data_IF_539726639530
#
_entry.id   IF_539726639530
#
_cell.length_a   1.000
_cell.length_b   1.000
_cell.length_c   1.000
_cell.angle_alpha   90.00
_cell.angle_beta   90.00
_cell.angle_gamma   90.00
#
_symmetry.space_group_name_H-M   'P 1'
#
loop_
_entity.id
_entity.type
_entity.pdbx_description
1 polymer ?
#
# COMPACT_ATOMS: atom_id res chain seq x y z
N UNK A 1 14.15 6.96 -19.56
CA UNK A 1 13.73 5.07 -18.96
C UNK A 1 12.08 5.20 -18.62
N UNK A 2 11.63 5.51 -19.98
CA UNK A 2 10.22 5.15 -19.04
C UNK A 2 9.25 3.90 -18.68
N UNK A 3 10.16 2.83 -18.72
CA UNK A 3 10.01 1.30 -18.34
C UNK A 3 9.89 1.68 -16.76
N UNK A 4 11.50 2.21 -16.14
CA UNK A 4 11.30 2.31 -14.31
C UNK A 4 10.28 2.82 -13.65
N UNK A 5 9.66 4.61 -14.49
CA UNK A 5 8.84 5.53 -13.48
C UNK A 5 7.03 4.30 -13.94
N UNK A 6 6.97 3.51 -14.89
CA UNK A 6 6.06 2.46 -14.83
C UNK A 6 5.68 1.57 -13.99
N UNK A 7 7.00 0.68 -13.47
CA UNK A 7 6.94 0.20 -12.51
C UNK A 7 6.76 0.19 -11.01
N UNK A 8 7.63 1.69 -10.70
CA UNK A 8 6.97 2.09 -9.49
C UNK A 8 5.98 2.18 -9.43
N UNK A 9 5.21 3.13 -10.39
CA UNK A 9 3.70 3.71 -10.33
C UNK A 9 3.18 1.91 -10.13
N UNK A 10 3.27 0.90 -10.96
CA UNK A 10 2.86 -0.43 -10.78
C UNK A 10 2.97 -1.10 -9.28
N UNK A 11 4.04 -0.66 -8.74
CA UNK A 11 4.27 -1.29 -7.50
C UNK A 11 3.83 -0.41 -6.60
N UNK A 12 3.41 0.86 -6.70
CA UNK A 12 2.70 2.01 -5.57
C UNK A 12 0.93 1.51 -5.38
N UNK A 13 0.54 1.20 -6.64
CA UNK A 13 -0.75 0.55 -6.66
C UNK A 13 -0.86 -0.79 -6.47
N UNK A 14 -0.17 -1.91 -6.41
CA UNK A 14 -0.23 -2.76 -5.91
C UNK A 14 -0.54 -2.85 -4.08
N UNK A 15 0.39 -1.54 -3.82
CA UNK A 15 0.31 -1.80 -2.07
C UNK A 15 -0.40 -1.22 -1.28
N UNK A 16 -1.34 -0.43 -2.30
CA UNK A 16 -2.60 0.14 -2.08
C UNK A 16 -3.72 -0.75 -2.40
N UNK A 17 -3.73 -1.41 -3.34
CA UNK A 17 -5.15 -2.55 -3.33
C UNK A 17 -4.57 -3.61 -2.35
N UNK A 18 -3.23 -3.69 -2.32
CA UNK A 18 -3.12 -4.97 -0.95
C UNK A 18 -3.82 -4.36 0.67
N UNK A 19 -3.86 -3.06 0.95
CA UNK A 19 -3.56 -1.91 1.97
C UNK A 19 -5.48 -2.54 2.32
N UNK A 20 -6.12 -1.78 0.99
CA UNK A 20 -7.77 -1.60 0.51
C UNK A 20 -7.88 -2.79 1.40
N UNK A 21 -7.65 -4.14 0.41
CA UNK A 21 -8.56 -5.29 0.37
C UNK A 21 -8.21 -6.24 2.24
N UNK A 22 -7.48 -5.64 2.26
CA UNK A 22 -6.83 -5.80 4.05
C UNK A 22 -7.90 -5.03 4.92
N UNK A 23 -8.11 -3.96 4.65
CA UNK A 23 -9.12 -3.32 5.22
C UNK A 23 -8.58 -1.99 6.20
N UNK A 24 -7.05 -1.70 5.73
CA UNK A 24 -6.58 -0.49 6.02
C UNK A 24 -6.65 0.84 5.99
N UNK A 25 -7.52 0.67 4.50
CA UNK A 25 -8.09 1.78 4.24
C UNK A 25 -9.47 1.53 3.55
N UNK A 26 -10.27 2.44 3.86
CA UNK A 26 -11.57 2.41 2.79
C UNK A 26 -11.28 2.42 1.36
N UNK A 27 -12.39 1.49 1.03
CA UNK A 27 -12.33 1.58 -0.73
C UNK A 27 -12.29 2.97 -0.97
N UNK A 28 -13.28 3.88 -0.32
CA UNK A 28 -13.81 5.28 -0.70
C UNK A 28 -12.34 6.44 -0.74
N UNK A 29 -11.17 5.45 0.44
CA UNK A 29 -10.27 6.86 0.51
C UNK A 29 -9.49 7.10 -0.85
N UNK A 30 -9.61 7.97 -1.21
CA UNK A 30 -8.36 8.31 -2.39
C UNK A 30 -7.54 9.35 -1.66
N UNK A 31 -6.97 9.64 -0.48
CA UNK A 31 -6.11 10.25 0.08
C UNK A 31 -4.76 9.24 -0.26
N UNK A 32 -4.88 8.26 -0.29
CA UNK A 32 -3.81 6.78 -0.39
C UNK A 32 -3.30 7.18 -0.86
N UNK A 33 -3.68 7.77 -2.56
CA UNK A 33 -2.95 7.73 -3.78
C UNK A 33 -2.18 8.95 -4.11
N UNK A 34 -2.03 9.99 -3.15
CA UNK A 34 -0.96 11.33 -2.92
C UNK A 34 0.03 10.60 -2.07
N UNK A 35 -0.22 10.09 -1.29
CA UNK A 35 1.11 9.26 -0.62
C UNK A 35 2.21 8.67 -1.82
N UNK A 36 3.43 9.17 -0.61
CA UNK A 36 4.86 8.98 -1.41
C UNK A 36 4.62 7.54 -1.35
N UNK A 37 5.87 6.65 -1.92
CA UNK A 37 5.74 5.12 -2.12
C UNK A 37 7.11 5.07 -0.56
N UNK A 38 7.58 5.85 -0.40
CA UNK A 38 8.34 5.67 1.43
C UNK A 38 7.38 5.58 2.29
N UNK A 39 6.17 6.44 2.55
CA UNK A 39 5.08 6.69 3.44
C UNK A 39 3.78 4.89 2.98
N UNK A 40 3.79 4.92 1.80
CA UNK A 40 2.98 3.47 1.58
C UNK A 40 3.85 2.19 2.00
N UNK A 41 5.24 2.21 1.80
CA UNK A 41 5.94 1.23 2.46
C UNK A 41 6.08 1.35 4.06
N UNK A 42 5.86 2.02 4.47
CA UNK A 42 5.96 2.69 6.24
C UNK A 42 4.71 2.22 6.63
N UNK A 43 3.38 2.41 5.76
CA UNK A 43 2.02 2.12 6.45
C UNK A 43 2.10 0.37 6.54
N UNK A 44 2.56 0.15 4.89
CA UNK A 44 2.11 -1.82 4.49
C UNK A 44 2.98 -2.39 5.82
N UNK A 45 4.22 -2.33 6.32
CA UNK A 45 5.11 -2.65 7.07
C UNK A 45 4.37 -3.02 8.25
N UNK A 46 3.58 -1.83 8.80
CA UNK A 46 2.91 -1.90 9.95
C UNK A 46 1.78 -3.12 9.65
N UNK A 47 0.79 -2.69 8.98
CA UNK A 47 0.18 -3.52 8.06
C UNK A 47 0.01 -5.32 8.26
N UNK A 48 1.41 -5.39 7.45
CA UNK A 48 1.93 -6.82 7.47
C UNK A 48 2.33 -7.30 9.17
N UNK A 49 2.72 -6.47 9.94
CA UNK A 49 2.45 -7.25 11.57
C UNK A 49 1.46 -7.18 11.99
N UNK A 50 0.46 -6.14 12.01
CA UNK A 50 -0.92 -6.71 12.49
C UNK A 50 -1.50 -7.73 12.09
N UNK A 51 -1.15 -7.96 10.94
CA UNK A 51 -2.01 -8.90 9.84
C UNK A 51 -0.87 -10.17 10.61
N UNK A 52 -0.34 -10.37 10.65
CA UNK A 52 0.65 -11.58 11.59
C UNK A 52 0.60 -11.48 12.77
N UNK A 53 -0.05 -10.48 13.45
CA UNK A 53 0.11 -10.45 15.21
C UNK A 53 -2.10 -11.33 15.09
N UNK A 54 -2.45 -11.37 14.56
CA UNK A 54 -3.98 -12.11 13.87
C UNK A 54 -4.11 -13.28 14.05
N UNK A 55 -2.91 -14.03 13.90
CA UNK A 55 -3.10 -15.28 13.74
C UNK A 55 -2.40 -16.33 15.32
N UNK A 56 -3.37 -16.01 16.08
CA UNK A 56 -3.51 -16.32 17.37
C UNK A 56 -5.33 -16.99 17.16
#
# INVERSE_FOLDING_TARGET
>A
MPFLRKAVEQQKQFLIDKMKSGGFYEASDSSVHHKTSSELLAEYKIFRKREAGKKV
#
